data_IF_922510410789
#
_entry.id   IF_922510410789
#
_cell.length_a   1.000
_cell.length_b   1.000
_cell.length_c   1.000
_cell.angle_alpha   90.00
_cell.angle_beta   90.00
_cell.angle_gamma   90.00
#
_symmetry.space_group_name_H-M   'P 1'
#
loop_
_entity.id
_entity.type
_entity.pdbx_description
1 polymer ?
#
# COMPACT_ATOMS: atom_id res chain seq x y z
N UNK A 1 -2.50 10.73 -12.40
CA UNK A 1 -3.73 9.63 -12.45
C UNK A 1 -4.82 10.11 -12.12
N UNK A 2 -6.03 10.10 -12.89
CA UNK A 2 -7.51 10.72 -13.51
C UNK A 2 -8.37 10.50 -11.69
N UNK A 3 -7.95 10.13 -11.15
CA UNK A 3 -9.00 9.69 -10.08
C UNK A 3 -10.09 9.26 -10.50
N UNK A 4 -10.71 8.99 -11.67
CA UNK A 4 -11.65 8.55 -12.07
C UNK A 4 -12.64 7.52 -11.85
N UNK A 5 -12.35 6.75 -11.03
CA UNK A 5 -12.64 5.68 -10.15
C UNK A 5 -13.88 6.69 -8.60
N UNK A 6 -13.31 7.71 -8.28
CA UNK A 6 -13.57 8.41 -7.22
C UNK A 6 -15.04 9.15 -7.27
N UNK A 7 -15.51 9.68 -8.38
CA UNK A 7 -16.87 10.57 -8.75
C UNK A 7 -18.01 9.31 -8.00
N UNK A 8 -18.94 9.90 -7.24
CA UNK A 8 -19.98 9.21 -6.56
C UNK A 8 -20.91 8.60 -7.37
N UNK A 9 -21.26 9.00 -8.49
CA UNK A 9 -21.93 8.18 -9.66
C UNK A 9 -21.16 6.67 -10.13
N UNK A 10 -19.93 6.94 -10.37
CA UNK A 10 -19.01 5.60 -10.91
C UNK A 10 -18.71 4.54 -9.46
N UNK A 11 -18.81 5.28 -8.26
CA UNK A 11 -18.73 4.46 -7.31
C UNK A 11 -20.50 3.60 -7.08
N UNK A 12 -21.54 4.33 -7.22
CA UNK A 12 -22.66 4.17 -7.17
C UNK A 12 -22.94 2.75 -8.42
N UNK A 13 -22.80 3.03 -9.55
CA UNK A 13 -22.36 2.15 -10.92
C UNK A 13 -21.97 0.52 -10.17
N UNK A 14 -20.35 1.21 -9.67
CA UNK A 14 -19.81 -0.02 -9.27
C UNK A 14 -20.68 -0.95 -7.81
N UNK A 15 -20.87 0.07 -7.10
CA UNK A 15 -21.62 -0.99 -6.05
C UNK A 15 -22.86 -1.92 -6.41
N UNK A 16 -23.72 -1.26 -6.85
CA UNK A 16 -25.20 -1.59 -7.37
C UNK A 16 -25.07 -2.68 -8.22
N UNK A 17 -23.85 -2.48 -9.49
CA UNK A 17 -23.62 -3.75 -9.77
C UNK A 17 -22.79 -5.40 -9.05
N UNK A 18 -22.90 -4.79 -7.87
CA UNK A 18 -21.97 -5.96 -6.75
C UNK A 18 -20.15 -5.56 -6.57
N UNK A 19 -19.87 -4.78 -7.72
CA UNK A 19 -18.49 -5.03 -7.82
C UNK A 19 -18.19 -3.84 -7.54
N UNK A 20 -17.97 -3.53 -6.14
CA UNK A 20 -17.25 -2.25 -5.49
C UNK A 20 -15.81 -1.80 -5.68
N UNK A 21 -15.32 -0.59 -5.78
CA UNK A 21 -14.12 -0.35 -6.26
C UNK A 21 -13.04 -0.77 -5.77
N UNK A 22 -12.88 -0.74 -4.41
CA UNK A 22 -11.99 -1.59 -3.52
C UNK A 22 -11.88 -2.90 -3.83
N UNK A 23 -13.63 -3.59 -4.37
CA UNK A 23 -13.29 -5.24 -4.42
C UNK A 23 -12.44 -5.31 -5.47
N UNK A 24 -12.84 -4.53 -6.27
CA UNK A 24 -11.93 -4.76 -7.81
C UNK A 24 -10.44 -4.51 -7.57
N UNK A 25 -9.83 -3.42 -6.79
CA UNK A 25 -8.33 -3.18 -6.57
C UNK A 25 -7.66 -4.52 -5.67
N UNK A 26 -8.15 -5.06 -4.83
CA UNK A 26 -7.99 -6.34 -4.11
C UNK A 26 -7.95 -7.32 -4.93
N UNK A 27 -8.98 -7.94 -6.03
CA UNK A 27 -9.29 -8.75 -6.77
C UNK A 27 -7.87 -8.67 -7.83
N UNK A 28 -7.99 -7.02 -8.06
CA UNK A 28 -7.07 -7.53 -9.53
C UNK A 28 -5.37 -7.55 -8.43
N UNK A 29 -4.96 -7.19 -7.56
CA UNK A 29 -3.82 -7.31 -6.39
C UNK A 29 -3.80 -8.92 -6.40
N UNK A 30 -4.97 -8.92 -5.91
CA UNK A 30 -4.75 -11.06 -5.85
C UNK A 30 -4.54 -12.05 -7.14
N UNK A 31 -4.96 -11.19 -7.90
CA UNK A 31 -4.34 -12.31 -9.36
C UNK A 31 -3.19 -11.92 -9.85
N UNK A 32 -2.53 -10.54 -9.50
CA UNK A 32 -1.07 -10.43 -9.58
C UNK A 32 0.36 -11.71 -8.20
N UNK A 33 -0.92 -11.94 -7.61
CA UNK A 33 -0.31 -12.71 -6.52
C UNK A 33 -0.59 -14.28 -6.83
N UNK A 34 -1.37 -14.58 -7.47
CA UNK A 34 -1.81 -15.77 -8.34
C UNK A 34 -0.55 -15.65 -9.48
N UNK A 35 -0.22 -14.73 -10.18
CA UNK A 35 0.78 -14.75 -11.17
C UNK A 35 2.16 -14.97 -11.08
N UNK A 36 2.43 -14.45 -9.36
CA UNK A 36 3.82 -14.45 -8.85
C UNK A 36 3.69 -16.33 -8.22
N UNK A 37 2.83 -16.59 -8.18
CA UNK A 37 2.69 -18.10 -7.04
C UNK A 37 2.91 -19.17 -8.42
N UNK A 38 2.76 -18.58 -9.91
CA UNK A 38 2.99 -19.55 -11.01
C UNK A 38 4.37 -19.18 -11.68
N UNK A 39 5.34 -18.20 -10.75
CA UNK A 39 6.86 -17.86 -11.20
C UNK A 39 7.39 -19.02 -10.59
N UNK A 40 8.48 -19.71 -11.73
CA UNK A 40 9.88 -20.82 -11.22
C UNK A 40 10.76 -19.86 -10.17
N UNK A 41 10.65 -18.42 -10.44
CA UNK A 41 11.40 -17.71 -9.71
C UNK A 41 10.97 -16.77 -8.79
N UNK A 42 9.84 -17.61 -8.30
CA UNK A 42 9.12 -16.97 -7.27
C UNK A 42 8.74 -17.77 -5.94
N UNK A 43 9.39 -17.81 -5.03
CA UNK A 43 8.77 -18.62 -3.82
C UNK A 43 7.46 -18.10 -3.34
N UNK A 44 6.90 -18.86 -3.45
CA UNK A 44 4.85 -18.57 -3.41
C UNK A 44 4.75 -18.13 -1.41
N UNK A 45 5.70 -19.24 -0.54
CA UNK A 45 5.59 -18.85 0.73
C UNK A 45 5.91 -18.03 1.16
N UNK A 46 7.02 -16.98 0.19
CA UNK A 46 7.48 -15.56 0.32
C UNK A 46 6.81 -14.38 0.32
N UNK A 47 5.62 -14.36 -0.55
CA UNK A 47 4.63 -13.12 -1.09
C UNK A 47 4.22 -12.22 0.47
N UNK A 48 4.62 -10.43 -0.08
CA UNK A 48 4.25 -10.00 0.46
C UNK A 48 3.60 -8.50 0.17
N UNK A 49 2.62 -7.94 0.24
CA UNK A 49 2.22 -6.70 -0.02
C UNK A 49 2.45 -5.51 0.29
N UNK A 50 3.16 -4.18 -0.05
CA UNK A 50 3.13 -3.08 0.45
C UNK A 50 2.11 -2.03 -0.27
N UNK A 51 1.82 -1.04 0.15
CA UNK A 51 1.54 0.29 -0.35
C UNK A 51 1.06 1.74 0.64
N UNK A 52 1.42 2.58 -0.19
CA UNK A 52 0.66 4.21 0.40
C UNK A 52 0.02 4.56 0.07
N UNK A 53 -1.24 5.23 1.15
CA UNK A 53 -2.57 5.97 0.63
C UNK A 53 -3.25 5.34 0.24
N UNK A 54 -4.45 5.02 -1.05
CA UNK A 54 -4.95 4.10 -1.43
C UNK A 54 -4.29 3.21 -1.37
N UNK A 55 -2.86 2.56 -1.94
CA UNK A 55 -2.24 2.00 -1.91
C UNK A 55 -2.19 0.96 -0.86
N UNK A 56 -2.00 1.95 0.41
CA UNK A 56 -2.16 1.52 1.62
C UNK A 56 -3.22 0.47 2.21
N UNK A 57 -4.14 1.25 1.93
CA UNK A 57 -6.03 0.57 1.70
C UNK A 57 -6.17 -0.50 1.11
N UNK A 58 -5.74 -0.93 -0.03
CA UNK A 58 -5.78 -1.56 -0.44
C UNK A 58 -4.66 -2.85 -0.08
N UNK A 59 -3.52 -2.44 0.17
CA UNK A 59 -2.66 -3.83 1.29
C UNK A 59 -3.45 -3.73 2.40
N UNK A 60 -4.31 -3.23 3.20
CA UNK A 60 -4.69 -3.34 4.66
C UNK A 60 -6.03 -4.66 4.29
N UNK A 61 -6.62 -4.21 3.20
CA UNK A 61 -7.77 -5.26 2.69
C UNK A 61 -7.05 -6.50 1.98
N UNK A 62 -6.39 -6.12 1.80
CA UNK A 62 -5.79 -7.19 0.44
C UNK A 62 -5.13 -8.50 2.07
N UNK A 63 -4.22 -8.18 3.00
CA UNK A 63 -3.63 -8.58 3.70
C UNK A 63 -5.35 -9.34 4.13
N UNK A 64 -6.19 -9.03 4.72
CA UNK A 64 -7.29 -9.32 5.61
C UNK A 64 -8.24 -10.24 4.87
N UNK A 65 -8.17 -10.32 3.22
CA UNK A 65 -9.02 -11.35 2.10
C UNK A 65 -8.08 -12.47 1.78
N UNK A 66 -6.52 -11.87 1.88
CA UNK A 66 -6.00 -13.05 0.89
C UNK A 66 -4.60 -13.80 1.61
N UNK A 67 -5.55 -15.49 2.44
CA UNK A 67 -4.51 -15.92 3.34
C UNK A 67 -3.14 -16.63 2.86
N UNK A 68 -2.90 -16.31 1.56
CA UNK A 68 -1.57 -16.71 1.18
C UNK A 68 -0.63 -15.71 1.49
N UNK A 69 -0.81 -14.27 1.75
CA UNK A 69 0.08 -13.23 2.14
C UNK A 69 0.99 -13.92 3.07
N UNK A 70 2.16 -13.52 3.27
CA UNK A 70 2.95 -13.93 4.41
C UNK A 70 3.59 -12.24 5.05
N UNK A 71 3.13 -11.16 4.57
CA UNK A 71 3.67 -9.88 5.56
C UNK A 71 3.19 -8.87 4.51
N UNK A 72 2.79 -7.89 5.12
CA UNK A 72 1.55 -6.69 4.71
C UNK A 72 2.66 -5.44 5.15
N UNK A 73 3.05 -4.42 4.28
CA UNK A 73 3.30 -2.94 4.94
C UNK A 73 2.10 -2.24 4.52
N UNK A 74 1.43 -1.42 5.58
CA UNK A 74 0.44 -0.56 5.01
C UNK A 74 0.79 1.27 5.83
N UNK A 75 1.39 1.93 4.66
CA UNK A 75 1.37 2.88 4.67
C UNK A 75 0.72 3.67 4.60
N UNK A 76 0.42 5.20 4.89
CA UNK A 76 -0.01 6.24 4.76
C UNK A 76 -1.56 5.81 5.04
N UNK A 77 -2.13 5.31 5.82
CA UNK A 77 -3.55 4.64 6.18
C UNK A 77 -3.61 4.44 7.73
N UNK A 78 -5.02 5.00 7.86
CA UNK A 78 -5.29 4.73 9.07
C UNK A 78 -6.41 3.47 9.77
N UNK A 79 -6.62 3.08 10.83
CA UNK A 79 -7.41 2.38 11.28
C UNK A 79 -8.22 2.65 12.37
N UNK A 80 -8.99 3.62 11.92
CA UNK A 80 -9.83 5.03 12.18
C UNK A 80 -11.20 6.10 11.94
N UNK A 81 -11.85 6.32 12.70
CA UNK A 81 -13.64 6.59 12.01
C UNK A 81 -13.23 7.79 10.98
N UNK A 82 -12.23 8.29 10.77
CA UNK A 82 -11.97 9.24 10.30
C UNK A 82 -11.61 8.79 8.44
N UNK A 83 -11.29 7.40 8.72
CA UNK A 83 -11.72 6.81 7.35
C UNK A 83 -13.03 6.76 6.68
N UNK A 84 -14.24 6.63 7.73
CA UNK A 84 -15.67 6.36 7.01
C UNK A 84 -15.91 7.95 6.67
N UNK A 85 -14.97 8.76 6.21
CA UNK A 85 -15.52 10.13 5.78
C UNK A 85 -14.59 10.49 4.63
N UNK A 86 -13.94 9.86 4.13
CA UNK A 86 -12.88 10.24 3.61
C UNK A 86 -13.45 9.97 1.75
N UNK A 87 -12.89 9.52 0.53
CA UNK A 87 -12.84 9.44 -0.91
C UNK A 87 -13.82 8.45 -0.55
N UNK A 88 -14.55 8.16 -1.78
CA UNK A 88 -15.91 7.21 -1.80
C UNK A 88 -15.76 5.82 -2.14
N UNK A 89 -14.22 5.66 -2.83
CA UNK A 89 -13.63 4.39 -3.06
C UNK A 89 -13.02 3.85 -1.61
N UNK A 90 -12.95 4.67 -0.45
CA UNK A 90 -12.35 3.76 0.97
C UNK A 90 -13.57 3.67 1.66
N UNK A 91 -14.26 5.49 1.79
CA UNK A 91 -15.34 5.38 2.61
C UNK A 91 -16.75 4.23 2.61
N UNK A 92 -17.01 3.60 1.49
CA UNK A 92 -18.05 2.97 1.61
C UNK A 92 -18.00 1.71 2.04
N UNK A 93 -16.66 1.29 1.38
CA UNK A 93 -16.74 -0.42 1.75
C UNK A 93 -15.77 -0.19 3.40
N UNK A 94 -15.23 0.83 3.80
CA UNK A 94 -15.38 0.84 5.41
C UNK A 94 -16.57 1.00 6.64
N UNK A 95 -17.57 1.69 5.52
CA UNK A 95 -18.83 1.84 6.24
C UNK A 95 -19.37 0.55 6.31
N UNK A 96 -19.77 -0.16 5.17
CA UNK A 96 -20.13 -1.52 5.48
C UNK A 96 -19.19 -2.57 6.37
N UNK A 97 -18.15 -2.42 5.85
CA UNK A 97 -16.81 -3.15 6.69
C UNK A 97 -17.49 -3.02 7.96
N UNK A 98 -17.40 -2.18 8.51
CA UNK A 98 -18.08 -1.10 10.31
C UNK A 98 -19.13 -1.69 10.60
N UNK A 99 -19.93 -2.07 9.47
CA UNK A 99 -21.43 -2.06 10.07
C UNK A 99 -21.41 -4.18 10.69
N UNK A 100 -20.05 -4.28 10.22
CA UNK A 100 -20.15 -6.33 10.81
C UNK A 100 -18.87 -6.15 11.74
N UNK A 101 -17.67 -5.75 11.71
CA UNK A 101 -16.51 -5.65 12.28
C UNK A 101 -16.21 -4.39 12.81
N UNK A 102 -15.69 -4.41 14.32
CA UNK A 102 -14.69 -3.64 14.88
C UNK A 102 -12.91 -3.32 13.60
N UNK A 103 -12.42 -2.21 13.61
CA UNK A 103 -10.92 -2.20 12.90
C UNK A 103 -9.96 -3.42 14.01
N UNK A 104 -9.91 -3.58 15.28
CA UNK A 104 -9.05 -4.35 15.38
C UNK A 104 -9.53 -6.06 15.05
N UNK A 105 -10.70 -6.70 14.99
CA UNK A 105 -11.69 -7.27 14.53
C UNK A 105 -10.92 -7.26 12.80
N UNK A 106 -11.11 -6.57 12.06
CA UNK A 106 -10.67 -6.21 10.66
C UNK A 106 -9.43 -6.30 10.52
N UNK A 107 -8.44 -6.07 11.36
CA UNK A 107 -7.12 -6.47 11.11
C UNK A 107 -6.54 -7.83 11.20
N UNK A 108 -7.26 -8.43 12.15
CA UNK A 108 -7.52 -9.64 12.69
C UNK A 108 -7.27 -10.88 11.34
N UNK A 109 -7.98 -10.44 10.94
CA UNK A 109 -8.50 -11.06 9.92
C UNK A 109 -7.35 -11.71 9.12
N UNK A 110 -5.79 -10.62 9.01
CA UNK A 110 -4.49 -11.35 8.87
C UNK A 110 -3.87 -12.38 9.60
N UNK A 111 -4.74 -12.22 10.79
CA UNK A 111 -3.63 -13.56 11.46
C UNK A 111 -4.22 -14.80 11.29
N UNK A 112 -3.01 -15.56 11.76
CA UNK A 112 -2.04 -15.74 12.14
C UNK A 112 -0.99 -15.48 11.01
N UNK A 113 -1.24 -15.70 9.66
CA UNK A 113 -0.63 -15.86 8.25
C UNK A 113 0.50 -14.84 7.36
N UNK A 114 -0.17 -13.69 8.21
CA UNK A 114 0.70 -12.05 7.00
C UNK A 114 0.74 -11.32 8.59
N UNK A 115 2.33 -11.48 8.51
CA UNK A 115 2.63 -10.08 9.54
C UNK A 115 2.66 -8.83 8.89
N UNK A 116 1.62 -8.33 9.56
CA UNK A 116 1.24 -6.58 9.37
C UNK A 116 2.25 -5.66 9.83
N UNK A 117 3.21 -4.40 9.02
CA UNK A 117 3.63 -3.75 9.43
C UNK A 117 2.64 -2.37 9.26
N UNK A 118 1.99 -0.93 10.14
CA UNK A 118 1.41 -0.34 9.80
C UNK A 118 2.38 0.59 9.63
N UNK A 119 2.83 1.41 9.35
CA UNK A 119 3.93 2.78 9.37
C UNK A 119 3.21 3.67 8.87
N UNK A 120 3.39 4.93 9.63
CA UNK A 120 2.66 6.35 9.36
C UNK A 120 3.89 7.27 9.65
N UNK A 121 3.14 8.65 9.30
CA UNK A 121 3.73 10.05 10.03
C UNK A 121 3.05 10.81 11.11
N UNK A 122 3.16 11.15 11.83
CA UNK A 122 2.34 11.24 13.00
C UNK A 122 1.56 13.38 12.80
N UNK A 123 2.20 13.52 11.62
CA UNK A 123 1.94 15.01 11.18
C UNK A 123 1.68 14.78 9.35
N UNK A 124 0.40 13.87 9.36
CA UNK A 124 -0.12 13.17 8.03
C UNK A 124 -1.47 13.93 8.34
N UNK A 125 -1.49 15.44 7.59
CA UNK A 125 -2.92 15.90 7.62
C UNK A 125 -3.86 15.40 6.63
N UNK A 126 -3.30 14.28 5.77
CA UNK A 126 -3.86 13.62 4.51
C UNK A 126 -5.05 12.74 5.28
N UNK A 127 -4.71 12.11 6.00
CA UNK A 127 -5.31 10.86 6.88
C UNK A 127 -5.96 11.20 8.06
N UNK A 128 -4.88 12.40 8.88
CA UNK A 128 -5.74 12.53 9.93
C UNK A 128 -6.10 14.25 9.84
N UNK A 129 -7.63 13.99 8.96
CA UNK A 129 -8.29 15.53 8.74
C UNK A 129 -8.79 16.54 9.48
N UNK A 130 -8.75 16.05 10.80
CA UNK A 130 -9.25 16.68 11.84
C UNK A 130 -8.34 17.99 12.38
N UNK A 131 -6.74 16.94 11.96
CA UNK A 131 -5.24 17.45 12.79
C UNK A 131 -5.23 17.37 13.93
N UNK A 132 -5.86 16.03 14.75
CA UNK A 132 -5.59 16.44 16.41
C UNK A 132 -5.17 14.81 16.75
N UNK A 133 -4.37 14.67 16.21
CA UNK A 133 -4.16 13.33 16.15
C UNK A 133 -4.57 12.10 16.64
N UNK A 134 -5.71 12.30 16.19
CA UNK A 134 -6.91 10.93 16.85
C UNK A 134 -6.75 9.75 15.74
N UNK A 135 -6.70 10.22 14.47
CA UNK A 135 -6.51 8.95 13.63
C UNK A 135 -4.90 7.76 14.37
N UNK A 136 -4.27 8.63 14.56
CA UNK A 136 -2.62 7.78 15.03
C UNK A 136 -2.78 7.04 16.64
N UNK A 137 -4.21 8.20 17.44
CA UNK A 137 -4.01 7.32 18.76
C UNK A 137 -5.03 6.36 18.63
N UNK A 138 -5.90 6.21 17.53
CA UNK A 138 -7.05 5.08 17.37
C UNK A 138 -5.89 4.05 16.77
N UNK A 139 -4.83 4.34 15.83
CA UNK A 139 -4.68 3.03 14.98
C UNK A 139 -3.70 2.44 16.00
N UNK A 140 -3.04 3.05 16.71
CA UNK A 140 -2.01 2.62 17.95
C UNK A 140 -2.90 1.62 18.78
N UNK A 141 -4.16 2.14 19.61
CA UNK A 141 -5.14 1.34 19.85
C UNK A 141 -5.30 0.29 19.25
N UNK A 142 -5.75 0.31 18.29
CA UNK A 142 -5.98 -0.92 17.08
C UNK A 142 -5.28 -2.03 16.89
N UNK A 143 -3.71 -1.46 16.59
CA UNK A 143 -2.89 -2.53 17.14
C UNK A 143 -1.84 -3.11 17.61
N UNK A 144 -2.63 -2.46 19.02
CA UNK A 144 -2.31 -3.06 20.55
C UNK A 144 -3.24 -3.92 20.92
N UNK A 145 -4.43 -4.15 20.51
CA UNK A 145 -5.40 -4.65 20.89
C UNK A 145 -5.62 -5.89 19.49
N UNK A 146 -5.03 -6.07 18.61
CA UNK A 146 -5.04 -6.46 17.46
C UNK A 146 -3.70 -7.93 17.63
N UNK A 147 -2.86 -7.28 18.56
CA UNK A 147 -2.47 -8.23 18.79
C UNK A 147 -2.16 -9.03 20.28
N UNK A 148 -3.38 -8.86 20.85
CA UNK A 148 -3.56 -9.50 21.45
C UNK A 148 -3.89 -10.85 20.64
N UNK A 149 -4.99 -10.73 20.12
CA UNK A 149 -5.29 -11.66 19.09
C UNK A 149 -3.98 -12.56 18.41
N UNK A 150 -3.41 -11.99 17.73
CA UNK A 150 -2.52 -12.42 17.11
C UNK A 150 -1.74 -13.21 18.13
N UNK A 151 -1.52 -12.94 19.29
CA UNK A 151 -0.97 -14.05 20.20
C UNK A 151 -1.91 -15.22 20.76
N UNK A 152 -3.14 -14.82 20.77
CA UNK A 152 -3.71 -16.15 21.11
C UNK A 152 -4.16 -16.84 19.80
N UNK A 153 -3.63 -16.65 18.78
CA UNK A 153 -3.39 -17.56 17.67
C UNK A 153 -1.67 -18.23 17.64
N UNK A 154 -1.22 -17.37 18.51
CA UNK A 154 0.03 -18.60 18.23
C UNK A 154 1.57 -17.67 17.17
N UNK A 155 0.86 -16.02 17.16
CA UNK A 155 1.53 -15.26 16.26
C UNK A 155 1.99 -14.02 16.78
N UNK A 156 2.48 -14.09 17.95
CA UNK A 156 2.98 -12.75 18.78
C UNK A 156 3.98 -12.36 17.52
N UNK A 157 3.85 -10.81 17.83
CA UNK A 157 5.09 -9.86 17.30
C UNK A 157 4.82 -9.73 15.42
N UNK A 158 3.78 -10.61 15.09
CA UNK A 158 3.11 -10.65 13.66
C UNK A 158 2.93 -9.08 13.49
N UNK A 159 1.83 -8.18 14.42
CA UNK A 159 1.50 -7.40 14.17
C UNK A 159 1.81 -5.97 15.12
N UNK A 160 2.64 -5.03 14.14
CA UNK A 160 3.31 -3.71 14.87
C UNK A 160 2.74 -2.77 14.03
N UNK A 161 3.06 -1.26 14.94
CA UNK A 161 2.97 0.11 14.78
C UNK A 161 3.97 0.74 14.55
N UNK A 162 4.50 2.03 13.66
CA UNK A 162 5.60 2.26 13.62
C UNK A 162 5.39 3.92 12.90
N UNK A 163 5.65 4.71 13.83
CA UNK A 163 5.25 6.40 13.41
C UNK A 163 6.46 7.09 13.49
N UNK A 164 6.84 7.65 12.35
CA UNK A 164 7.79 8.96 12.09
C UNK A 164 7.50 10.29 12.51
N UNK A 165 7.94 10.26 13.79
CA UNK A 165 7.67 12.08 14.42
C UNK A 165 8.16 13.22 13.55
N UNK A 166 6.68 13.47 13.34
CA UNK A 166 6.45 14.86 12.20
C UNK A 166 6.68 14.56 11.02
N UNK A 167 6.81 13.10 10.77
CA UNK A 167 6.39 12.34 9.40
C UNK A 167 5.26 13.16 8.77
N UNK A 168 5.18 13.27 7.49
CA UNK A 168 3.86 13.09 7.07
C UNK A 168 3.28 12.22 6.14
N UNK A 169 2.50 12.74 5.13
CA UNK A 169 2.41 11.30 4.18
C UNK A 169 3.16 10.63 3.08
N UNK A 170 4.21 9.81 3.59
CA UNK A 170 5.11 9.40 2.92
C UNK A 170 5.14 7.87 2.41
N UNK A 171 6.16 7.54 1.41
CA UNK A 171 5.79 5.83 1.32
C UNK A 171 6.68 5.40 2.72
N UNK A 172 6.11 5.10 3.39
CA UNK A 172 7.21 4.50 4.91
C UNK A 172 7.84 2.78 4.21
N UNK A 173 6.79 2.32 3.21
CA UNK A 173 7.54 0.94 2.66
C UNK A 173 8.90 1.08 2.25
N UNK A 174 9.38 1.99 1.99
CA UNK A 174 11.18 2.23 1.56
C UNK A 174 11.77 2.70 2.43
N UNK A 175 11.36 2.83 4.32
CA UNK A 175 12.45 3.26 5.35
C UNK A 175 13.02 1.69 5.58
N UNK A 176 14.37 1.93 6.29
CA UNK A 176 14.75 1.00 6.99
C UNK A 176 14.12 -0.32 7.19
N UNK A 177 13.15 0.49 8.62
CA UNK A 177 12.51 -0.29 9.69
C UNK A 177 11.58 -0.96 8.58
N UNK A 178 10.94 -0.97 7.57
CA UNK A 178 10.18 -1.63 6.24
C UNK A 178 10.97 -3.11 5.93
N UNK A 179 12.51 -2.32 5.86
CA UNK A 179 13.26 -3.73 4.96
C UNK A 179 13.71 -4.15 5.94
N UNK A 180 13.98 -4.02 7.80
CA UNK A 180 13.73 -4.80 8.84
C UNK A 180 12.89 -6.18 9.36
N UNK A 181 11.44 -4.90 8.59
CA UNK A 181 10.04 -5.95 8.92
C UNK A 181 10.85 -7.51 7.80
N UNK A 182 10.60 -6.74 6.54
CA UNK A 182 10.99 -8.05 5.32
C UNK A 182 11.80 -8.86 5.46
N UNK A 183 13.18 -8.65 5.96
CA UNK A 183 14.14 -9.49 6.52
C UNK A 183 13.46 -10.35 7.51
N UNK A 184 12.99 -9.95 8.51
CA UNK A 184 12.23 -11.07 9.69
C UNK A 184 11.50 -12.07 9.03
N UNK A 185 10.25 -11.75 8.29
CA UNK A 185 8.95 -12.08 7.83
C UNK A 185 8.97 -13.25 6.74
N UNK A 186 10.00 -12.57 5.42
CA UNK A 186 10.24 -12.87 3.88
C UNK A 186 11.85 -13.63 4.11
N UNK A 187 12.71 -13.07 4.49
CA UNK A 187 14.39 -13.08 4.30
C UNK A 187 14.46 -11.99 3.38
N UNK A 188 16.04 -11.63 3.44
CA UNK A 188 16.58 -11.12 2.67
C UNK A 188 18.43 -11.91 2.63
N UNK A 189 17.92 -12.62 1.79
CA UNK A 189 19.37 -13.80 1.51
C UNK A 189 20.66 -13.18 1.30
N UNK A 190 21.10 -11.72 0.60
CA UNK A 190 21.74 -10.71 0.17
C UNK A 190 22.21 -10.07 1.74
N UNK A 191 21.52 -9.73 3.11
CA UNK A 191 21.63 -8.98 3.26
C UNK A 191 21.66 -9.22 4.97
N UNK A 192 22.06 -9.65 6.17
CA UNK A 192 22.28 -9.86 7.29
C UNK A 192 21.19 -8.67 7.97
N UNK A 193 20.47 -8.61 8.97
CA UNK A 193 19.99 -7.72 9.76
C UNK A 193 20.77 -6.63 10.31
N UNK A 194 21.79 -7.14 10.70
CA UNK A 194 23.04 -6.12 11.30
C UNK A 194 23.39 -5.53 9.93
N UNK A 195 23.43 -5.61 9.01
CA UNK A 195 24.04 -5.19 7.75
C UNK A 195 22.64 -4.06 7.57
N UNK A 196 21.68 -4.40 7.41
CA UNK A 196 20.38 -3.35 7.17
C UNK A 196 19.93 -2.15 8.09
N UNK A 197 20.63 -2.54 9.64
CA UNK A 197 20.96 -1.41 10.05
C UNK A 197 21.72 -0.57 9.97
N UNK A 198 22.99 -1.12 9.41
CA UNK A 198 24.32 -0.55 9.12
C UNK A 198 24.00 0.14 7.90
N UNK A 199 23.07 0.16 6.98
CA UNK A 199 22.58 0.65 5.46
C UNK A 199 22.67 2.35 5.54
N UNK A 200 23.10 2.88 4.87
CA UNK A 200 23.34 3.91 4.72
C UNK A 200 21.59 4.74 4.13
N UNK A 201 21.11 5.71 4.75
CA UNK A 201 20.04 6.49 4.00
C UNK A 201 19.92 7.44 3.63
N UNK A 202 19.39 8.15 2.82
CA UNK A 202 19.06 9.10 1.60
C UNK A 202 17.86 9.45 1.85
N UNK A 203 17.63 11.30 2.26
CA UNK A 203 16.57 11.95 1.89
C UNK A 203 16.08 11.98 0.45
N UNK A 204 14.90 11.05 0.23
CA UNK A 204 14.40 11.26 -1.80
C UNK A 204 14.73 12.98 -2.19
N UNK A 205 14.38 13.56 -1.54
CA UNK A 205 14.07 14.90 -2.19
C UNK A 205 15.38 15.39 -2.52
N UNK A 206 16.58 15.35 -1.77
CA UNK A 206 18.08 15.42 -1.92
C UNK A 206 18.54 14.61 -3.16
N UNK A 207 18.52 13.23 -3.04
CA UNK A 207 18.07 12.31 -3.90
C UNK A 207 17.74 13.09 -5.32
N UNK A 208 16.81 13.44 -5.43
CA UNK A 208 16.05 13.94 -6.69
C UNK A 208 16.37 15.03 -6.75
N UNK A 209 16.83 16.17 -6.21
CA UNK A 209 17.93 17.17 -6.79
C UNK A 209 19.26 17.26 -7.49
N UNK A 210 20.07 16.19 -6.56
CA UNK A 210 21.39 15.45 -7.19
C UNK A 210 21.53 15.28 -8.76
N UNK A 211 20.29 14.62 -9.24
CA UNK A 211 19.71 14.03 -10.17
C UNK A 211 19.11 14.60 -11.28
N UNK A 212 18.89 15.99 -10.94
CA UNK A 212 17.71 16.98 -11.78
C UNK A 212 16.24 16.27 -12.27
N UNK A 213 15.83 15.84 -11.16
CA UNK A 213 14.41 14.90 -10.47
C UNK A 213 13.67 16.27 -10.42
N UNK A 214 12.52 16.53 -10.94
CA UNK A 214 11.97 17.51 -10.99
C UNK A 214 10.45 16.56 -10.15
N UNK A 215 9.86 16.79 -8.96
CA UNK A 215 9.22 16.04 -7.85
C UNK A 215 7.63 17.07 -9.05
N UNK A 216 6.65 16.34 -8.67
CA UNK A 216 5.37 16.89 -8.80
C UNK A 216 4.78 17.53 -7.71
N UNK A 217 4.72 18.79 -7.31
CA UNK A 217 4.10 19.99 -7.07
C UNK A 217 3.64 19.55 -5.68
N UNK A 218 2.69 18.24 -5.51
CA UNK A 218 2.04 17.81 -4.53
C UNK A 218 2.76 16.61 -3.36
N UNK A 219 3.92 15.98 -4.60
CA UNK A 219 4.83 15.25 -3.48
C UNK A 219 6.23 15.72 -3.33
N UNK A 220 6.53 17.34 -4.10
CA UNK A 220 7.96 18.16 -3.77
C UNK A 220 7.90 18.72 -2.30
N UNK A 221 7.11 18.25 -1.19
CA UNK A 221 7.13 19.09 0.16
C UNK A 221 7.58 17.97 0.96
N UNK A 222 8.61 18.50 1.91
CA UNK A 222 8.68 17.72 3.37
C UNK A 222 7.74 16.99 3.84
N UNK A 223 6.56 16.99 3.71
CA UNK A 223 5.15 16.04 4.69
C UNK A 223 5.10 15.21 3.56
N UNK A 224 5.38 15.01 2.45
CA UNK A 224 5.39 14.11 1.36
C UNK A 224 6.42 13.50 0.80
N UNK A 225 6.96 12.37 -0.38
CA UNK A 225 7.91 11.76 -0.94
C UNK A 225 9.08 12.42 -1.10
N UNK A 226 8.96 13.96 -1.32
CA UNK A 226 10.37 14.70 -0.86
C UNK A 226 11.32 14.78 0.36
N UNK A 227 10.22 14.40 1.61
CA UNK A 227 10.98 14.58 2.55
C UNK A 227 11.31 12.81 3.00
N UNK A 228 10.74 11.64 2.39
CA UNK A 228 10.70 10.45 2.91
C UNK A 228 12.38 9.95 2.86
N UNK A 229 12.70 9.64 3.77
CA UNK A 229 14.18 8.96 4.44
C UNK A 229 14.12 7.63 3.88
N UNK A 230 15.04 6.81 2.63
CA UNK A 230 14.78 5.93 2.20
C UNK A 230 16.12 5.00 2.74
N UNK A 231 16.47 3.90 2.09
CA UNK A 231 17.42 2.92 1.96
C UNK A 231 18.39 3.21 1.38
N UNK A 232 19.25 3.40 1.23
CA UNK A 232 20.63 3.75 -0.14
C UNK A 232 21.11 2.86 -0.15
N UNK A 233 20.50 2.00 -1.85
CA UNK A 233 20.88 0.88 -2.35
C UNK A 233 22.31 1.67 -3.02
N UNK A 234 22.66 2.72 -3.75
CA UNK A 234 23.77 2.93 -4.45
C UNK A 234 22.52 3.52 -5.64
N UNK A 235 21.00 3.26 -5.77
CA UNK A 235 20.34 3.08 -6.42
C UNK A 235 20.67 4.48 -7.98
N UNK A 236 20.94 4.06 -9.23
CA UNK A 236 21.02 5.09 -9.89
C UNK A 236 19.53 5.22 -11.14
N UNK A 237 19.61 6.87 -11.43
CA UNK A 237 18.29 6.96 -12.13
C UNK A 237 17.89 5.76 -13.33
N UNK A 238 16.97 5.32 -13.33
CA UNK A 238 16.54 4.92 -15.16
C UNK A 238 15.72 6.12 -15.90
N UNK A 239 16.61 5.92 -17.23
CA UNK A 239 15.84 6.62 -18.33
C UNK A 239 14.34 6.44 -18.78
N UNK A 240 13.75 7.16 -18.73
CA UNK A 240 12.09 6.92 -18.69
C UNK A 240 11.92 5.74 -20.13
N UNK A 241 12.71 6.04 -21.12
CA UNK A 241 12.38 5.26 -22.62
C UNK A 241 12.81 3.93 -22.05
N UNK A 242 13.77 3.28 -20.80
CA UNK A 242 13.78 1.96 -20.04
C UNK A 242 12.55 1.88 -19.42
N UNK A 243 11.54 2.78 -19.19
CA UNK A 243 10.34 2.34 -18.10
C UNK A 243 9.46 2.58 -18.78
N UNK A 244 9.38 2.39 -20.38
CA UNK A 244 7.82 2.52 -21.38
C UNK A 244 8.07 1.08 -21.88
N UNK A 245 6.67 0.51 -21.10
CA UNK A 245 6.00 -0.57 -21.82
C UNK A 245 5.58 -0.54 -23.38
N UNK A 246 5.76 0.53 -23.16
CA UNK A 246 5.21 0.61 -24.87
C UNK A 246 6.08 1.28 -25.90
N UNK A 247 6.79 1.01 -27.38
CA UNK A 247 7.12 2.08 -28.02
C UNK A 247 6.61 3.38 -28.59
N UNK A 248 7.02 4.30 -28.62
CA UNK A 248 6.39 5.50 -28.82
C UNK A 248 5.16 5.48 -30.11
N UNK A 249 5.84 4.77 -31.21
CA UNK A 249 4.84 4.04 -32.65
C UNK A 249 3.60 3.04 -31.80
N UNK A 250 3.76 2.81 -30.71
CA UNK A 250 2.73 1.39 -30.19
C UNK A 250 1.73 2.24 -29.46
N UNK A 251 2.04 3.85 -28.64
CA UNK A 251 1.15 4.33 -27.92
C UNK A 251 -0.19 4.75 -28.89
N UNK A 252 -1.15 4.70 -28.18
CA UNK A 252 -2.99 4.57 -28.77
C UNK A 252 -3.34 3.59 -29.77
N UNK A 253 -2.42 2.95 -30.21
CA UNK A 253 -2.42 1.48 -30.99
C UNK A 253 -3.79 1.09 -30.33
N UNK A 254 -5.12 0.37 -31.34
CA UNK A 254 -6.34 -0.30 -30.32
C UNK A 254 -5.59 -1.64 -29.94
N UNK A 255 -4.64 -2.18 -30.04
CA UNK A 255 -3.95 -3.32 -29.71
C UNK A 255 -3.43 -3.02 -27.89
N UNK A 256 -3.86 -1.59 -27.22
CA UNK A 256 -3.03 -1.41 -25.99
C UNK A 256 -3.88 -0.22 -25.48
N UNK A 257 -5.22 0.22 -26.13
CA UNK A 257 -5.94 1.07 -25.60
C UNK A 257 -7.65 0.50 -24.94
N UNK A 258 -8.57 1.33 -24.03
CA UNK A 258 -9.92 0.76 -23.77
C UNK A 258 -10.39 0.37 -25.25
N UNK A 259 -10.53 1.39 -25.62
CA UNK A 259 -11.27 1.73 -27.10
C UNK A 259 -11.32 0.38 -28.11
N UNK A 260 -10.29 0.27 -27.90
CA UNK A 260 -9.83 -1.47 -29.27
C UNK A 260 -10.12 -1.99 -28.73
N UNK A 261 -9.96 -2.44 -27.51
CA UNK A 261 -10.42 -3.54 -26.00
C UNK A 261 -11.74 -3.92 -26.45
N UNK A 262 -12.39 -2.89 -26.54
CA UNK A 262 -13.96 -2.78 -26.70
C UNK A 262 -14.64 -2.94 -27.83
N UNK A 263 -13.89 -2.63 -29.04
CA UNK A 263 -14.15 -2.57 -30.34
C UNK A 263 -13.81 -4.29 -30.90
N UNK A 264 -12.91 -4.86 -30.30
CA UNK A 264 -12.83 -6.57 -30.36
C UNK A 264 -13.59 -7.15 -29.78
N UNK A 265 -14.29 -6.69 -28.64
CA UNK A 265 -15.12 -7.42 -27.63
C UNK A 265 -16.33 -7.73 -28.60
N UNK A 266 -16.91 -6.52 -29.24
CA UNK A 266 -18.04 -5.74 -29.70
C UNK A 266 -18.32 -6.68 -31.65
N UNK A 267 -17.13 -6.57 -31.89
CA UNK A 267 -16.86 -7.74 -32.91
C UNK A 267 -16.89 -9.43 -32.58
N UNK A 268 -17.21 -9.38 -31.61
CA UNK A 268 -17.16 -11.53 -31.39
C UNK A 268 -18.87 -11.77 -31.50
N UNK A 269 -19.75 -10.54 -31.90
CA UNK A 269 -20.73 -11.32 -32.17
C UNK A 269 -21.29 -11.40 -33.30
#
# INVERSE_FOLDING_TARGET
>A
GTRAHDPKAVHERAWNAGRPIMGKLVFDTMRGIDFLSERDDVDPAKIGVAGNSLGGAVASWTAALEPRLKLAIVSGWAYHNVTLRSKYCTKVPNQAMREICTWPEFLSLAAPNCAVMVMNGDADWIIDSDDDGAAWRGTRSVVTETAQIYQSQGAPGKVRAWFEAKGGHRPYMCHPDALLWIHQHLGTPLLTAQQIRDLPTVNSGRWCDAHQIILERLYGTDLHQRGATLVDFGLTPLDRNKLACLKPDERGRPAFTLEGWLEQIERTD
#
